data_IF_702489727469
#
_entry.id   IF_702489727469
#
_cell.length_a   1.000
_cell.length_b   1.000
_cell.length_c   1.000
_cell.angle_alpha   90.00
_cell.angle_beta   90.00
_cell.angle_gamma   90.00
#
_symmetry.space_group_name_H-M   'P 1'
#
loop_
_entity.id
_entity.type
_entity.pdbx_description
1 polymer ?
#
# COMPACT_ATOMS: atom_id res chain seq x y z
N UNK A 1 -17.96 -26.13 -2.43
CA UNK A 1 -17.97 -24.94 -1.65
C UNK A 1 -17.15 -23.96 -2.12
N UNK A 2 -17.43 -22.80 -2.79
CA UNK A 2 -16.47 -21.79 -2.83
C UNK A 2 -15.76 -21.09 -1.67
N UNK A 3 -14.59 -21.21 -1.59
CA UNK A 3 -13.45 -20.75 -0.42
C UNK A 3 -13.50 -19.03 -0.19
N UNK A 4 -14.46 -18.70 0.89
CA UNK A 4 -14.52 -17.65 1.06
C UNK A 4 -12.62 -16.50 0.98
N UNK A 5 -12.72 -15.44 0.60
CA UNK A 5 -11.14 -14.28 0.52
C UNK A 5 -11.49 -13.43 1.49
N UNK A 6 -10.62 -12.75 2.35
CA UNK A 6 -10.26 -12.05 3.23
C UNK A 6 -9.23 -10.94 2.19
N UNK A 7 -9.80 -9.79 1.93
CA UNK A 7 -8.91 -8.95 1.20
C UNK A 7 -8.38 -7.93 2.23
N UNK A 8 -6.84 -7.65 2.80
CA UNK A 8 -6.42 -6.93 3.32
C UNK A 8 -5.99 -5.66 2.69
N UNK A 9 -6.04 -4.96 3.04
CA UNK A 9 -5.81 -3.52 2.63
C UNK A 9 -4.39 -2.71 3.99
N UNK A 10 -3.43 -2.82 3.52
CA UNK A 10 -2.32 -3.15 4.42
C UNK A 10 -1.79 -1.52 4.04
N UNK A 11 -1.50 -0.32 4.32
CA UNK A 11 -0.76 0.43 4.40
C UNK A 11 -0.10 0.96 5.66
N UNK A 12 1.33 1.55 5.46
CA UNK A 12 2.91 1.70 6.28
C UNK A 12 3.75 2.71 6.28
N UNK A 13 4.13 3.71 6.84
CA UNK A 13 4.95 4.55 7.03
C UNK A 13 6.47 4.23 7.32
N UNK A 14 7.48 4.22 6.90
CA UNK A 14 8.73 3.97 7.75
C UNK A 14 9.70 5.22 7.39
N UNK A 15 9.79 5.86 8.51
CA UNK A 15 10.81 7.44 8.70
C UNK A 15 12.05 6.48 9.33
N UNK A 16 13.12 6.81 9.08
CA UNK A 16 14.41 6.81 10.27
C UNK A 16 14.73 5.49 10.40
N UNK A 17 14.17 4.61 9.56
CA UNK A 17 14.23 3.14 9.97
C UNK A 17 13.22 2.35 10.73
N UNK A 18 12.22 3.06 11.74
CA UNK A 18 10.72 2.77 12.30
C UNK A 18 9.59 2.90 11.59
N UNK A 19 9.13 1.70 11.47
CA UNK A 19 8.14 1.33 10.90
C UNK A 19 6.60 2.38 12.31
N UNK A 20 5.71 3.17 11.37
CA UNK A 20 4.94 3.81 11.83
C UNK A 20 3.68 4.05 11.51
N UNK A 21 2.44 4.62 12.14
CA UNK A 21 1.47 4.94 11.32
C UNK A 21 1.24 3.27 10.22
N UNK A 22 1.12 2.49 10.39
CA UNK A 22 0.64 0.89 10.00
C UNK A 22 -1.25 1.06 9.90
N UNK A 23 -1.49 0.54 8.98
CA UNK A 23 -2.78 0.59 9.50
C UNK A 23 -3.44 -0.91 8.45
N UNK A 24 -4.23 -1.40 8.83
CA UNK A 24 -5.04 -2.70 8.27
C UNK A 24 -6.70 -2.74 8.29
N UNK A 25 -6.64 -2.55 6.73
CA UNK A 25 -8.31 -2.66 6.81
C UNK A 25 -8.55 -3.72 5.90
N UNK A 26 -10.07 -4.35 6.39
CA UNK A 26 -10.07 -5.87 6.23
C UNK A 26 -11.95 -5.62 5.40
N UNK A 27 -11.87 -6.64 4.60
CA UNK A 27 -13.43 -6.37 3.74
C UNK A 27 -12.74 -8.20 3.08
N UNK A 28 -14.47 -8.78 2.56
CA UNK A 28 -14.46 -10.11 1.88
C UNK A 28 -15.58 -9.88 0.25
N UNK A 29 -14.93 -7.88 0.14
CA UNK A 29 -15.90 -7.61 -1.22
C UNK A 29 -14.57 -7.24 -1.70
N UNK A 30 -14.34 -8.19 -3.24
CA UNK A 30 -13.15 -7.18 -4.37
C UNK A 30 -12.93 -6.17 -4.33
N UNK A 31 -14.35 -5.81 -4.85
CA UNK A 31 -14.93 -4.41 -5.42
C UNK A 31 -14.37 -3.06 -3.90
N UNK A 32 -15.00 -3.92 -3.02
CA UNK A 32 -14.99 -2.77 -1.97
C UNK A 32 -13.07 -3.33 -1.40
N UNK A 33 -12.94 -3.92 -1.40
CA UNK A 33 -10.98 -3.69 -1.39
C UNK A 33 -10.11 -2.73 -2.50
N UNK A 34 -10.91 -3.08 -3.46
CA UNK A 34 -10.20 -2.09 -4.83
C UNK A 34 -10.73 -0.52 -4.29
N UNK A 35 -11.60 -0.61 -3.85
CA UNK A 35 -12.46 1.35 -3.46
C UNK A 35 -11.58 1.70 -2.59
N UNK A 36 -11.53 0.50 -1.35
CA UNK A 36 -10.25 0.87 -0.30
C UNK A 36 -9.62 1.55 -0.64
N UNK A 37 -8.40 0.73 -1.34
CA UNK A 37 -7.11 0.84 -1.92
C UNK A 37 -7.05 2.28 -2.72
N UNK A 38 -7.97 2.19 -3.68
CA UNK A 38 -8.09 3.15 -4.45
C UNK A 38 -8.00 4.81 -3.46
N UNK A 39 -8.69 5.35 -2.74
CA UNK A 39 -9.22 6.01 -1.94
C UNK A 39 -8.06 6.08 -0.80
N UNK A 40 -7.13 5.22 -0.43
CA UNK A 40 -6.04 5.41 0.55
C UNK A 40 -5.21 5.73 0.03
N UNK A 41 -4.78 5.13 -1.28
CA UNK A 41 -3.83 5.51 -2.25
C UNK A 41 -3.77 7.12 -2.56
N UNK A 42 -4.73 7.48 -2.74
CA UNK A 42 -5.16 8.78 -3.32
C UNK A 42 -4.57 9.94 -1.64
N UNK A 43 -5.37 9.62 -0.77
CA UNK A 43 -4.66 9.92 0.44
C UNK A 43 -3.54 9.90 0.83
N UNK A 44 -2.54 9.29 0.66
CA UNK A 44 -1.27 8.85 1.06
C UNK A 44 -0.47 9.74 -0.61
N UNK A 45 -0.90 9.72 -1.69
CA UNK A 45 0.00 10.47 -2.47
C UNK A 45 -0.71 11.92 -2.15
N UNK A 46 -1.32 12.05 -2.16
CA UNK A 46 -1.39 14.18 -1.21
C UNK A 46 -0.52 14.21 -0.53
N UNK A 47 -0.67 13.63 0.61
CA UNK A 47 0.17 13.76 1.62
C UNK A 47 1.93 13.92 1.31
N UNK A 48 2.42 13.05 0.51
CA UNK A 48 3.49 12.44 -0.25
C UNK A 48 4.03 12.54 -1.33
N UNK A 49 3.17 14.16 -2.06
CA UNK A 49 3.94 14.44 -3.17
C UNK A 49 4.71 14.77 -3.29
N UNK A 50 5.66 15.64 -2.63
CA UNK A 50 7.19 15.92 -2.26
C UNK A 50 7.93 14.91 -2.80
N UNK A 51 7.59 13.47 -2.23
CA UNK A 51 8.40 12.21 -2.78
C UNK A 51 8.00 11.58 -4.03
N UNK A 52 6.45 11.68 -4.26
CA UNK A 52 6.27 11.42 -5.64
C UNK A 52 6.72 12.51 -6.76
N UNK A 53 6.90 13.69 -6.58
CA UNK A 53 7.85 14.62 -7.02
C UNK A 53 9.27 14.96 -7.32
N UNK A 54 9.87 13.48 -6.78
CA UNK A 54 11.44 13.72 -6.60
C UNK A 54 12.18 12.48 -6.88
N UNK A 55 12.16 12.70 -8.34
CA UNK A 55 11.87 11.14 -9.08
C UNK A 55 13.59 10.65 -9.15
N UNK A 56 14.70 11.46 -8.22
CA UNK A 56 15.73 11.76 -8.35
C UNK A 56 16.35 10.47 -7.04
N UNK A 57 15.59 10.73 -6.06
CA UNK A 57 15.79 10.06 -4.71
C UNK A 57 14.91 8.79 -4.18
N UNK A 58 13.81 9.41 -4.68
CA UNK A 58 12.68 8.42 -4.62
C UNK A 58 12.52 7.49 -5.97
N UNK A 59 12.23 5.94 -5.20
CA UNK A 59 11.52 4.76 -6.65
C UNK A 59 10.30 4.81 -6.39
N UNK A 60 9.62 4.39 -7.07
CA UNK A 60 8.28 3.74 -7.11
C UNK A 60 7.79 2.28 -7.67
N UNK A 61 7.56 1.56 -7.32
CA UNK A 61 6.96 0.15 -7.46
C UNK A 61 5.40 -0.27 -7.45
N UNK A 62 4.97 -0.25 -8.70
CA UNK A 62 3.33 -0.58 -8.09
C UNK A 62 2.87 -1.75 -9.19
N UNK A 63 1.89 -1.90 -9.21
CA UNK A 63 0.97 -3.04 -9.81
C UNK A 63 -0.42 -3.10 -9.32
N UNK A 64 -1.27 -2.89 -10.45
CA UNK A 64 -2.50 -2.69 -10.55
C UNK A 64 -3.62 -3.54 -10.76
N UNK A 65 -2.58 -5.01 -10.95
CA UNK A 65 -3.33 -6.01 -10.77
C UNK A 65 -4.85 -6.51 -9.35
N UNK A 66 -5.65 -6.75 -10.08
CA UNK A 66 -6.99 -6.64 -8.96
C UNK A 66 -6.79 -7.79 -8.26
N UNK A 67 -7.17 -7.66 -6.77
CA UNK A 67 -6.56 -8.54 -5.83
C UNK A 67 -5.31 -7.98 -5.37
N UNK A 68 -4.33 -7.82 -5.60
CA UNK A 68 -2.92 -8.26 -5.60
C UNK A 68 -2.51 -7.00 -5.86
N UNK A 69 -2.83 -5.76 -5.80
CA UNK A 69 -2.83 -4.06 -6.01
C UNK A 69 -1.75 -3.84 -5.26
N UNK A 70 -0.36 -3.33 -5.39
CA UNK A 70 0.42 -2.43 -4.43
C UNK A 70 0.95 -1.03 -5.22
N UNK A 71 1.47 -0.42 -4.41
CA UNK A 71 2.32 0.75 -4.35
C UNK A 71 3.30 1.12 -3.68
N UNK A 72 4.50 1.18 -3.78
CA UNK A 72 5.83 1.81 -2.68
C UNK A 72 6.29 2.58 -3.51
N UNK A 73 6.72 3.99 -2.48
CA UNK A 73 7.58 4.61 -3.11
C UNK A 73 8.54 4.27 -1.86
N UNK A 74 10.07 4.50 -2.29
CA UNK A 74 10.83 4.90 -1.00
C UNK A 74 11.99 4.89 -1.38
N UNK A 75 13.32 5.79 -0.52
CA UNK A 75 14.13 6.02 -0.61
C UNK A 75 15.11 5.15 -1.33
N UNK A 76 15.82 5.60 -2.64
CA UNK A 76 16.77 4.78 -3.72
C UNK A 76 17.96 4.00 -2.33
N UNK A 77 18.93 5.32 -1.62
CA UNK A 77 19.92 4.94 -1.45
C UNK A 77 19.60 4.09 0.08
N UNK A 78 18.44 4.20 0.43
CA UNK A 78 18.23 3.76 1.90
C UNK A 78 16.88 3.41 1.98
N UNK A 79 16.09 2.44 0.96
CA UNK A 79 14.62 1.98 1.33
C UNK A 79 14.29 1.86 2.90
N UNK A 80 14.59 1.55 3.81
CA UNK A 80 14.74 1.32 5.06
C UNK A 80 14.14 2.51 6.27
N UNK A 81 15.08 4.12 5.41
CA UNK A 81 14.86 5.11 6.06
C UNK A 81 13.77 6.18 5.59
N UNK A 82 12.93 5.92 4.71
CA UNK A 82 11.90 6.63 4.18
C UNK A 82 11.01 5.79 2.88
N UNK A 83 9.99 5.42 3.87
CA UNK A 83 8.93 4.49 2.44
C UNK A 83 7.68 4.99 2.69
N UNK A 84 6.96 5.16 1.99
CA UNK A 84 5.10 4.72 1.98
C UNK A 84 4.92 3.62 1.21
N UNK A 85 4.12 2.65 1.90
CA UNK A 85 3.59 1.74 1.15
C UNK A 85 1.88 1.42 1.38
N UNK A 86 1.43 1.09 0.26
CA UNK A 86 0.40 0.52 0.47
C UNK A 86 0.01 -0.91 -0.73
N UNK A 87 -0.65 -1.90 -0.11
CA UNK A 87 -0.49 -3.10 -0.67
C UNK A 87 -2.14 -3.62 -0.64
N UNK A 88 -2.59 -4.49 -1.07
CA UNK A 88 -3.81 -6.04 -1.00
C UNK A 88 -2.92 -7.29 -1.07
N UNK A 89 -3.18 -7.27 0.40
CA UNK A 89 -2.82 -8.68 0.49
C UNK A 89 -4.32 -9.86 1.06
N UNK A 90 -4.28 -10.81 0.30
CA UNK A 90 -5.44 -12.04 0.10
C UNK A 90 -5.24 -12.95 1.07
N UNK A 91 -6.44 -13.11 1.81
CA UNK A 91 -6.26 -14.62 2.91
C UNK A 91 -7.65 -15.16 2.49
N UNK A 92 -7.22 -16.96 2.65
CA UNK A 92 -8.48 -17.49 2.32
C UNK A 92 -9.25 -18.19 3.73
N UNK A 93 -10.70 -17.62 3.85
CA UNK A 93 -11.16 -18.14 5.14
C UNK A 93 -12.13 -19.65 4.60
N UNK A 94 -11.72 -20.68 5.81
CA UNK A 94 -12.30 -21.75 5.69
C UNK A 94 -13.53 -21.56 6.64
#
# INVERSE_FOLDING_TARGET
>A
MEKRKLYIIHSEYVQQGLTFNWRDRYTDNPEKADQIYEETLQAMKVDNQDKLDDGDNYEIHKSDRRGSKYFYCFYKYQPLVSNFSLEIKTAELE
#
